data_IF_600714729306
#
_entry.id   IF_600714729306
#
_cell.length_a   1.000
_cell.length_b   1.000
_cell.length_c   1.000
_cell.angle_alpha   90.00
_cell.angle_beta   90.00
_cell.angle_gamma   90.00
#
_symmetry.space_group_name_H-M   'P 1'
#
loop_
_entity.id
_entity.type
_entity.pdbx_description
1 polymer ?
#
# COMPACT_ATOMS: atom_id res chain seq x y z
N UNK A 1 -26.26 -50.51 20.73
CA UNK A 1 -24.77 -49.48 22.05
C UNK A 1 -24.23 -48.53 21.21
N UNK A 2 -24.92 -47.02 21.10
CA UNK A 2 -24.15 -45.89 20.96
C UNK A 2 -24.30 -44.77 21.48
N UNK A 3 -24.46 -44.66 22.53
CA UNK A 3 -25.08 -43.15 23.17
C UNK A 3 -24.54 -42.83 24.59
N UNK A 4 -22.76 -43.16 23.48
CA UNK A 4 -21.80 -42.20 25.06
C UNK A 4 -21.07 -41.50 24.93
N UNK A 5 -21.53 -39.83 24.02
CA UNK A 5 -19.91 -39.20 23.51
C UNK A 5 -20.92 -37.59 23.44
N UNK A 6 -22.20 -37.55 24.11
CA UNK A 6 -22.74 -36.26 24.26
C UNK A 6 -22.83 -35.63 25.74
N UNK A 7 -21.94 -36.32 26.80
CA UNK A 7 -22.07 -36.02 28.36
C UNK A 7 -21.35 -35.31 28.81
N UNK A 8 -20.29 -35.41 27.98
CA UNK A 8 -18.81 -34.43 28.06
C UNK A 8 -18.87 -32.91 28.14
N UNK A 9 -19.61 -32.32 27.72
CA UNK A 9 -19.67 -30.98 26.59
C UNK A 9 -20.46 -29.93 27.68
N UNK A 10 -21.50 -30.83 28.59
CA UNK A 10 -22.25 -30.14 29.20
C UNK A 10 -21.87 -29.84 30.91
N UNK A 11 -20.99 -30.19 31.53
CA UNK A 11 -20.30 -30.21 32.41
C UNK A 11 -19.10 -29.03 32.90
N UNK A 12 -18.77 -28.58 32.08
CA UNK A 12 -18.02 -27.34 31.66
C UNK A 12 -18.75 -26.38 32.09
N UNK A 13 -19.69 -26.02 31.80
CA UNK A 13 -20.46 -24.73 32.25
C UNK A 13 -20.80 -24.29 32.81
N UNK A 14 -21.25 -25.30 34.03
CA UNK A 14 -21.99 -25.40 35.56
C UNK A 14 -20.98 -24.95 36.56
N UNK A 15 -19.31 -24.93 36.23
CA UNK A 15 -18.96 -24.53 37.62
C UNK A 15 -18.27 -22.99 37.02
N UNK A 16 -18.97 -22.01 36.57
CA UNK A 16 -19.06 -20.33 36.41
C UNK A 16 -20.41 -20.03 37.06
N UNK A 17 -21.33 -20.83 37.62
CA UNK A 17 -22.57 -19.91 38.36
C UNK A 17 -22.83 -20.35 39.34
N UNK A 18 -22.29 -20.79 40.32
CA UNK A 18 -22.19 -21.10 41.54
C UNK A 18 -21.45 -20.46 42.45
N UNK A 19 -20.37 -18.97 42.09
CA UNK A 19 -20.35 -18.35 42.54
C UNK A 19 -21.16 -16.59 43.10
N UNK A 20 -22.45 -16.97 43.05
CA UNK A 20 -22.94 -15.71 43.31
C UNK A 20 -23.95 -16.03 44.03
N UNK A 21 -23.85 -15.88 45.98
CA UNK A 21 -24.88 -15.21 46.53
C UNK A 21 -24.27 -15.35 48.25
N UNK A 22 -23.65 -14.32 48.41
CA UNK A 22 -23.69 -13.92 50.25
C UNK A 22 -23.38 -12.21 50.27
N UNK A 23 -24.69 -11.86 50.95
CA UNK A 23 -25.45 -10.77 51.34
C UNK A 23 -24.33 -10.62 52.40
N UNK A 24 -24.22 -9.32 53.06
CA UNK A 24 -24.78 -8.16 53.18
C UNK A 24 -24.30 -6.91 54.00
N UNK A 25 -24.47 -5.76 53.80
CA UNK A 25 -24.77 -4.55 54.47
C UNK A 25 -23.42 -4.14 55.01
N UNK A 26 -23.31 -2.32 54.47
CA UNK A 26 -23.95 -1.66 54.59
C UNK A 26 -24.02 -0.01 54.68
N UNK A 27 -24.96 0.40 54.40
CA UNK A 27 -25.06 2.14 54.26
C UNK A 27 -23.99 3.24 53.49
N UNK A 28 -25.35 3.70 52.37
CA UNK A 28 -25.41 5.24 51.49
C UNK A 28 -25.52 6.20 52.58
N UNK A 29 -24.50 7.23 52.20
CA UNK A 29 -25.39 8.61 51.92
C UNK A 29 -24.14 9.39 51.21
N UNK A 30 -23.79 10.36 51.06
CA UNK A 30 -23.35 11.24 49.43
C UNK A 30 -22.28 12.11 49.67
N UNK A 31 -22.18 12.78 48.24
CA UNK A 31 -21.04 13.63 47.81
C UNK A 31 -21.83 15.08 48.03
N UNK A 32 -20.21 15.98 47.59
CA UNK A 32 -20.78 17.36 47.45
C UNK A 32 -20.47 17.51 46.09
N UNK A 33 -21.02 18.57 45.57
CA UNK A 33 -20.35 19.18 43.95
C UNK A 33 -19.75 20.24 44.33
N UNK A 34 -19.14 20.88 42.97
CA UNK A 34 -18.99 21.76 42.51
C UNK A 34 -17.62 22.19 41.44
N UNK A 35 -17.86 22.82 40.63
CA UNK A 35 -17.09 23.31 39.19
C UNK A 35 -15.93 23.71 39.01
N UNK A 36 -15.44 23.62 38.10
CA UNK A 36 -14.49 23.89 37.14
C UNK A 36 -15.07 25.37 36.72
N UNK A 37 -13.88 26.37 36.15
CA UNK A 37 -13.02 26.17 35.30
C UNK A 37 -11.65 26.98 35.11
N UNK A 38 -11.03 26.59 34.09
CA UNK A 38 -9.81 27.37 33.29
C UNK A 38 -8.80 28.39 33.77
N UNK A 39 -7.54 27.99 33.26
CA UNK A 39 -6.34 28.99 32.52
C UNK A 39 -6.13 30.43 33.85
N UNK A 40 -4.90 30.78 33.69
CA UNK A 40 -4.41 31.62 34.08
C UNK A 40 -3.34 31.73 35.54
N UNK A 41 -2.20 31.20 35.22
CA UNK A 41 -0.97 32.42 34.63
C UNK A 41 -0.60 32.79 36.24
N UNK A 42 1.05 33.13 36.67
CA UNK A 42 1.30 33.51 37.80
C UNK A 42 2.00 32.51 38.64
N UNK A 43 3.31 32.23 38.76
CA UNK A 43 4.54 32.90 39.75
C UNK A 43 5.52 32.81 39.30
N UNK A 44 7.03 33.64 39.21
CA UNK A 44 8.08 34.36 39.06
C UNK A 44 8.54 33.30 38.56
N UNK A 45 9.70 33.93 37.46
CA UNK A 45 11.12 33.48 37.38
C UNK A 45 11.63 35.33 37.14
N UNK A 46 12.27 35.24 37.39
CA UNK A 46 13.12 36.87 36.88
C UNK A 46 13.75 37.58 35.92
N UNK A 47 13.56 38.80 35.90
CA UNK A 47 13.84 39.39 34.40
C UNK A 47 14.95 39.74 34.19
N UNK A 48 15.28 39.94 32.74
CA UNK A 48 15.98 40.67 32.44
C UNK A 48 15.79 41.42 31.07
N UNK A 49 15.83 42.74 31.53
CA UNK A 49 14.95 44.02 29.99
C UNK A 49 16.16 44.16 29.14
N UNK A 50 16.48 43.37 28.20
CA UNK A 50 17.53 44.37 27.12
C UNK A 50 16.76 45.31 26.09
N UNK A 51 16.82 46.70 26.22
CA UNK A 51 16.37 47.36 25.65
C UNK A 51 16.80 47.67 24.22
N UNK A 52 16.02 47.58 23.19
CA UNK A 52 16.41 47.79 21.71
C UNK A 52 15.67 49.07 21.30
N UNK A 53 16.55 49.77 21.02
CA UNK A 53 16.22 51.16 20.40
C UNK A 53 15.71 51.11 18.48
N UNK A 54 14.67 51.34 18.61
CA UNK A 54 14.05 51.80 17.18
C UNK A 54 14.45 53.08 16.69
N UNK A 55 16.01 53.18 15.65
CA UNK A 55 16.27 54.47 15.18
C UNK A 55 16.28 53.81 13.26
N UNK A 56 15.31 54.87 12.92
CA UNK A 56 15.36 55.29 11.22
C UNK A 56 16.42 55.46 11.00
N UNK A 57 16.62 55.51 9.84
CA UNK A 57 18.14 55.80 9.18
C UNK A 57 18.51 55.52 7.28
N UNK A 58 17.84 56.75 6.57
CA UNK A 58 18.03 57.18 5.20
C UNK A 58 18.81 56.05 4.81
N UNK A 59 17.83 55.97 3.24
CA UNK A 59 18.55 55.66 2.01
C UNK A 59 19.66 56.36 1.31
N UNK A 60 21.05 55.64 1.22
CA UNK A 60 22.34 56.19 0.45
C UNK A 60 22.67 55.56 -1.17
N UNK A 61 22.68 55.81 -2.14
CA UNK A 61 22.73 55.53 -3.70
C UNK A 61 23.68 54.26 -4.01
N UNK A 62 23.56 53.56 -4.64
CA UNK A 62 24.09 52.44 -5.45
C UNK A 62 25.23 53.28 -6.44
N UNK A 63 26.45 53.10 -5.88
CA UNK A 63 28.05 53.13 -6.77
C UNK A 63 27.73 51.79 -7.18
N UNK A 64 27.42 51.99 -9.33
CA UNK A 64 28.18 51.11 -9.79
C UNK A 64 29.80 50.78 -9.89
N UNK A 65 29.69 49.70 -9.91
CA UNK A 65 31.22 49.32 -10.77
C UNK A 65 31.00 47.71 -11.84
N UNK A 66 31.70 47.98 -12.96
CA UNK A 66 31.41 47.43 -13.94
C UNK A 66 31.97 45.81 -13.86
N UNK A 67 31.27 44.70 -14.58
CA UNK A 67 32.23 43.85 -14.96
C UNK A 67 32.51 42.57 -14.82
N UNK A 68 31.47 42.12 -14.43
CA UNK A 68 31.26 40.22 -14.51
C UNK A 68 30.37 39.42 -16.02
N UNK A 69 30.65 38.83 -16.12
CA UNK A 69 30.54 37.76 -17.38
C UNK A 69 28.97 37.48 -17.29
N UNK A 70 28.19 37.40 -18.74
CA UNK A 70 27.19 37.44 -18.75
C UNK A 70 26.75 36.41 -18.58
N UNK A 71 26.23 35.45 -17.70
CA UNK A 71 25.46 34.08 -17.35
C UNK A 71 24.35 34.21 -18.58
N UNK A 72 24.19 32.89 -19.93
CA UNK A 72 23.00 33.14 -20.47
C UNK A 72 21.66 32.79 -20.02
N UNK A 73 20.72 33.16 -20.39
CA UNK A 73 19.72 33.51 -19.61
C UNK A 73 18.97 31.73 -19.73
N UNK A 74 18.29 31.75 -18.11
CA UNK A 74 17.55 30.36 -17.51
C UNK A 74 16.52 30.92 -17.88
N UNK A 75 16.18 30.43 -19.18
CA UNK A 75 14.44 29.93 -19.24
C UNK A 75 14.62 28.85 -18.58
N UNK A 76 13.62 29.62 -17.77
CA UNK A 76 12.67 29.35 -16.49
C UNK A 76 11.47 28.33 -17.02
N UNK A 77 12.02 27.14 -17.59
CA UNK A 77 11.07 26.32 -17.24
C UNK A 77 11.08 26.15 -15.33
N UNK A 78 9.76 26.36 -14.74
CA UNK A 78 8.99 25.84 -13.46
C UNK A 78 9.08 24.31 -13.63
N UNK A 79 10.21 23.62 -14.18
CA UNK A 79 9.71 22.01 -13.87
C UNK A 79 10.21 21.96 -12.12
N UNK A 80 9.16 21.82 -11.44
CA UNK A 80 9.56 21.41 -9.86
C UNK A 80 10.58 20.34 -9.95
N UNK A 81 11.94 20.96 -9.85
CA UNK A 81 12.27 19.39 -9.37
C UNK A 81 12.33 19.01 -8.30
N UNK A 82 11.68 17.93 -8.28
CA UNK A 82 10.88 16.86 -7.16
C UNK A 82 12.56 16.02 -6.49
N UNK A 83 12.75 16.87 -5.32
CA UNK A 83 13.88 16.06 -4.89
C UNK A 83 13.20 15.04 -4.26
N UNK A 84 14.21 13.81 -4.43
CA UNK A 84 14.01 12.07 -3.87
C UNK A 84 14.16 12.60 -2.22
N UNK A 85 12.18 11.89 -1.62
CA UNK A 85 11.88 11.95 -1.04
C UNK A 85 11.76 10.67 0.15
N UNK A 86 11.74 9.87 -0.33
CA UNK A 86 11.12 8.46 0.08
C UNK A 86 12.11 7.60 0.17
N UNK A 87 12.22 6.91 1.64
CA UNK A 87 13.28 6.46 1.95
C UNK A 87 13.01 4.96 1.50
N UNK A 88 13.52 4.36 0.46
CA UNK A 88 13.65 2.70 -0.17
C UNK A 88 15.13 1.94 0.38
N UNK A 89 14.85 0.90 -0.05
CA UNK A 89 15.83 -0.21 -0.35
C UNK A 89 16.12 -0.64 -1.63
N UNK A 90 17.15 -0.86 -1.81
CA UNK A 90 17.48 -1.83 -3.18
C UNK A 90 17.83 -3.30 -2.02
N UNK A 91 16.89 -4.44 -2.59
CA UNK A 91 16.97 -6.17 -1.87
C UNK A 91 16.93 -6.50 -2.91
N UNK A 92 17.11 -7.68 -2.80
CA UNK A 92 16.66 -8.95 -3.17
C UNK A 92 15.40 -9.46 -2.56
N UNK A 93 14.66 -10.33 -3.00
CA UNK A 93 13.50 -11.07 -2.68
C UNK A 93 13.66 -12.54 -2.22
N UNK A 94 14.09 -13.24 -1.46
CA UNK A 94 13.95 -14.82 -1.38
C UNK A 94 12.90 -15.56 -0.89
N UNK A 95 12.19 -15.97 -2.00
CA UNK A 95 11.68 -16.94 -1.49
C UNK A 95 11.79 -18.32 -0.84
N UNK A 96 10.48 -18.30 0.18
CA UNK A 96 10.71 -19.97 0.92
C UNK A 96 10.88 -21.02 0.18
N UNK A 97 10.39 -21.09 -1.09
CA UNK A 97 10.21 -22.33 -2.37
C UNK A 97 12.02 -22.19 -2.71
N UNK A 98 13.20 -21.56 -2.15
CA UNK A 98 14.24 -22.00 -2.64
C UNK A 98 15.01 -20.55 -3.50
N UNK A 99 14.44 -19.40 -4.46
CA UNK A 99 14.40 -19.00 -5.24
C UNK A 99 14.41 -17.54 -5.15
N UNK A 100 15.61 -16.88 -5.81
CA UNK A 100 15.34 -15.31 -5.64
C UNK A 100 14.35 -14.84 -6.61
N UNK A 101 13.46 -14.26 -6.57
CA UNK A 101 12.77 -13.63 -7.18
C UNK A 101 13.50 -12.77 -8.62
N UNK A 102 13.19 -13.04 -9.74
CA UNK A 102 13.68 -12.04 -10.95
C UNK A 102 12.60 -11.24 -11.37
N UNK A 103 13.27 -10.26 -12.70
CA UNK A 103 12.59 -9.75 -13.30
C UNK A 103 14.11 -9.35 -14.48
N UNK A 104 13.43 -10.52 -15.93
CA UNK A 104 14.64 -10.62 -16.62
C UNK A 104 14.52 -8.66 -17.50
N UNK A 105 15.17 -8.64 -18.60
CA UNK A 105 14.82 -7.50 -19.40
C UNK A 105 13.73 -7.40 -20.17
N UNK A 106 13.24 -8.45 -20.33
CA UNK A 106 12.36 -8.88 -21.63
C UNK A 106 10.88 -8.42 -20.66
N UNK A 107 10.90 -8.39 -19.45
CA UNK A 107 9.83 -8.29 -18.44
C UNK A 107 9.14 -9.17 -17.76
N UNK A 108 9.78 -10.40 -18.04
CA UNK A 108 9.54 -11.91 -17.66
C UNK A 108 9.38 -11.82 -16.07
N UNK A 109 8.46 -11.88 -15.40
CA UNK A 109 8.95 -12.51 -14.08
C UNK A 109 8.70 -14.08 -13.52
N UNK A 110 10.34 -14.49 -12.73
CA UNK A 110 10.42 -16.12 -12.43
C UNK A 110 11.13 -15.68 -11.05
N UNK A 111 11.74 -17.05 -11.17
CA UNK A 111 12.39 -17.71 -10.06
C UNK A 111 14.03 -17.94 -10.00
N UNK A 112 14.92 -17.41 -9.67
CA UNK A 112 16.68 -17.99 -10.05
C UNK A 112 17.16 -18.45 -8.88
N UNK A 113 17.73 -18.93 -9.09
CA UNK A 113 18.84 -19.67 -8.02
C UNK A 113 20.02 -19.17 -8.21
N UNK A 114 19.92 -18.25 -9.35
CA UNK A 114 21.48 -17.36 -9.27
C UNK A 114 21.41 -16.25 -8.42
N UNK A 115 22.09 -16.38 -7.33
CA UNK A 115 21.86 -14.81 -6.27
C UNK A 115 22.95 -13.66 -6.88
N UNK A 116 23.74 -14.09 -7.89
CA UNK A 116 25.00 -13.19 -8.33
C UNK A 116 23.85 -12.31 -10.09
N UNK A 117 23.09 -12.84 -10.08
CA UNK A 117 22.14 -12.32 -11.29
C UNK A 117 21.58 -11.04 -10.95
N UNK A 118 22.20 -10.00 -12.00
CA UNK A 118 21.58 -8.33 -11.51
C UNK A 118 20.00 -8.25 -12.04
N UNK A 119 19.65 -9.21 -12.07
CA UNK A 119 18.08 -9.39 -12.48
C UNK A 119 16.99 -9.81 -10.72
N UNK A 120 17.89 -9.93 -10.16
CA UNK A 120 17.18 -10.52 -8.88
C UNK A 120 17.14 -9.35 -7.79
N UNK A 121 17.42 -7.83 -8.53
CA UNK A 121 17.68 -6.64 -8.15
C UNK A 121 16.31 -5.85 -8.06
N UNK A 122 15.77 -5.69 -7.20
CA UNK A 122 14.55 -4.74 -6.73
C UNK A 122 14.97 -3.39 -5.58
N UNK A 123 14.37 -1.96 -6.30
CA UNK A 123 14.09 -1.27 -5.41
C UNK A 123 12.57 -1.56 -4.92
N UNK A 124 12.84 -1.60 -3.43
CA UNK A 124 11.18 -1.60 -2.68
C UNK A 124 10.96 -0.18 -2.14
N UNK A 125 10.28 0.23 -3.19
CA UNK A 125 9.89 1.70 -2.63
C UNK A 125 8.42 2.21 -1.91
N UNK A 126 8.57 2.54 -0.39
CA UNK A 126 7.35 2.78 0.23
C UNK A 126 6.50 3.66 -0.14
N UNK A 127 5.90 3.16 -1.02
CA UNK A 127 4.01 4.20 -1.46
C UNK A 127 3.49 4.35 -0.73
N UNK A 128 3.35 4.11 0.61
CA UNK A 128 2.25 4.40 1.52
C UNK A 128 2.60 3.25 2.93
N UNK A 129 1.83 3.95 4.24
CA UNK A 129 1.67 2.92 5.09
C UNK A 129 2.15 1.10 4.94
N UNK A 130 2.82 0.94 5.17
CA UNK A 130 2.80 -1.01 4.90
C UNK A 130 2.30 -1.46 3.30
N UNK A 131 2.80 -0.17 2.40
CA UNK A 131 2.59 -0.03 0.90
C UNK A 131 3.99 0.09 0.35
N UNK A 132 3.91 -0.66 -0.47
CA UNK A 132 5.11 -0.64 -1.54
C UNK A 132 4.78 -0.70 -3.02
N UNK A 133 6.04 0.05 -3.68
CA UNK A 133 5.95 -0.99 -5.24
C UNK A 133 7.43 -1.71 -5.29
N UNK A 134 7.34 -2.52 -5.97
CA UNK A 134 8.30 -3.57 -6.21
C UNK A 134 9.19 -3.55 -7.95
N UNK A 135 9.90 -2.39 -8.00
CA UNK A 135 10.50 -2.29 -9.18
C UNK A 135 11.93 -3.03 -9.43
N UNK A 136 12.28 -3.25 -10.67
CA UNK A 136 13.45 -4.48 -11.16
C UNK A 136 14.44 -3.24 -10.93
N UNK A 137 15.49 -3.65 -10.86
CA UNK A 137 16.64 -2.35 -10.77
C UNK A 137 17.24 -2.48 -12.47
N UNK A 138 17.61 -3.43 -13.08
CA UNK A 138 18.27 -3.70 -14.05
C UNK A 138 16.98 -3.03 -15.10
N UNK A 139 15.97 -3.39 -15.26
CA UNK A 139 14.53 -2.95 -16.06
C UNK A 139 13.86 -2.10 -16.20
N UNK A 140 13.73 -1.08 -14.97
CA UNK A 140 13.25 -0.17 -14.27
C UNK A 140 11.65 -0.34 -14.12
N UNK A 141 11.02 -1.67 -14.57
CA UNK A 141 10.05 -1.85 -14.35
C UNK A 141 9.23 -2.78 -13.70
N UNK A 142 8.09 -2.08 -12.95
CA UNK A 142 7.03 -2.02 -11.86
C UNK A 142 6.52 -3.81 -12.17
N UNK A 143 6.38 -4.34 -10.89
CA UNK A 143 5.64 -5.69 -10.60
C UNK A 143 4.30 -5.07 -10.73
N UNK A 144 3.56 -5.60 -11.16
CA UNK A 144 1.67 -5.00 -11.17
C UNK A 144 1.30 -6.72 -10.89
N UNK A 145 0.04 -6.36 -10.40
CA UNK A 145 -0.98 -7.76 -10.59
C UNK A 145 -2.42 -6.99 -11.21
N UNK A 146 -2.43 -7.90 -11.90
CA UNK A 146 -3.63 -7.25 -12.58
C UNK A 146 -4.66 -8.01 -11.91
N UNK A 147 -6.40 -7.48 -12.65
CA UNK A 147 -7.67 -8.00 -12.22
C UNK A 147 -8.28 -9.43 -12.18
N UNK A 148 -7.58 -10.29 -12.96
CA UNK A 148 -6.97 -12.04 -13.35
C UNK A 148 -6.63 -12.12 -11.76
N UNK A 149 -5.28 -11.56 -11.70
CA UNK A 149 -4.34 -12.13 -10.48
C UNK A 149 -3.61 -12.38 -11.04
N UNK A 150 -3.26 -11.93 -12.35
CA UNK A 150 -1.78 -12.60 -13.11
C UNK A 150 -0.77 -11.56 -12.60
N UNK A 151 0.46 -11.83 -12.78
CA UNK A 151 1.76 -10.84 -12.47
C UNK A 151 1.84 -9.87 -13.95
N UNK A 152 2.44 -8.96 -13.55
CA UNK A 152 3.04 -8.62 -15.17
C UNK A 152 3.81 -7.56 -15.09
N UNK A 153 4.67 -6.93 -16.03
CA UNK A 153 5.43 -6.23 -15.44
C UNK A 153 4.42 -4.39 -16.53
N UNK A 154 5.22 -3.24 -15.82
CA UNK A 154 5.02 -2.13 -16.04
C UNK A 154 5.87 -1.31 -15.76
N UNK A 155 5.66 -0.22 -16.99
CA UNK A 155 6.85 0.86 -17.25
C UNK A 155 5.90 1.96 -16.55
N UNK A 156 4.91 2.02 -16.33
CA UNK A 156 4.20 2.81 -15.39
C UNK A 156 3.63 2.67 -14.18
N UNK A 157 3.68 3.40 -13.05
CA UNK A 157 3.28 3.21 -11.69
C UNK A 157 1.96 3.20 -11.65
N UNK A 158 0.94 2.34 -11.29
CA UNK A 158 -0.49 2.07 -11.72
C UNK A 158 -0.66 1.59 -9.90
N UNK A 159 -2.11 1.75 -9.70
CA UNK A 159 -2.79 1.22 -8.66
C UNK A 159 -2.68 0.04 -8.41
N UNK A 160 -2.36 -0.65 -9.56
CA UNK A 160 -2.12 -2.84 -9.65
C UNK A 160 -0.15 -2.87 -9.38
N UNK A 161 0.07 -2.04 -9.10
CA UNK A 161 1.65 -1.89 -8.86
C UNK A 161 1.75 -1.82 -7.29
N UNK A 162 0.94 -1.51 -6.63
CA UNK A 162 0.91 -1.38 -5.03
C UNK A 162 0.35 -2.90 -4.26
N UNK A 163 1.58 -3.22 -3.53
CA UNK A 163 1.74 -4.58 -2.87
C UNK A 163 1.73 -3.58 -1.17
N UNK A 164 0.69 -3.90 -0.50
CA UNK A 164 0.56 -4.36 1.04
C UNK A 164 1.65 -5.50 1.67
N UNK A 165 2.42 -4.99 2.03
CA UNK A 165 3.65 -5.94 2.91
C UNK A 165 2.88 -5.68 4.15
N UNK A 166 2.92 -7.38 4.85
CA UNK A 166 2.69 -8.02 5.57
C UNK A 166 3.57 -8.50 6.21
N UNK A 167 3.74 -8.91 7.57
CA UNK A 167 4.75 -10.04 8.13
C UNK A 167 3.68 -11.38 8.28
N UNK A 168 4.29 -12.65 8.17
CA UNK A 168 3.80 -13.96 8.31
C UNK A 168 4.54 -14.33 9.67
N UNK A 169 4.27 -14.99 10.70
CA UNK A 169 4.69 -15.88 11.24
C UNK A 169 6.19 -15.24 12.16
N UNK A 170 5.99 -13.74 11.81
CA UNK A 170 7.24 -12.78 12.65
C UNK A 170 8.83 -13.26 11.70
N UNK A 171 8.34 -13.75 10.52
CA UNK A 171 9.80 -13.92 10.08
C UNK A 171 9.26 -13.79 8.25
N UNK A 172 8.45 -14.24 7.78
CA UNK A 172 8.60 -13.95 6.51
C UNK A 172 7.72 -12.50 6.18
N UNK A 173 8.01 -12.03 4.98
CA UNK A 173 7.31 -11.08 4.62
C UNK A 173 6.52 -11.61 3.36
N UNK A 174 5.08 -10.87 3.37
CA UNK A 174 4.41 -11.33 2.39
C UNK A 174 3.60 -10.32 1.96
N UNK A 175 3.35 -10.14 -0.26
CA UNK A 175 2.56 -9.27 -0.16
C UNK A 175 1.60 -9.35 -1.16
N UNK A 176 0.84 -8.89 -0.71
CA UNK A 176 -0.51 -8.68 -0.99
C UNK A 176 -0.95 -7.61 -2.03
N UNK A 177 -2.22 -7.65 -3.27
CA UNK A 177 -2.48 -6.80 -4.20
C UNK A 177 -3.59 -5.62 -2.99
N UNK A 178 -3.58 -4.70 -3.09
CA UNK A 178 -4.23 -3.58 -2.65
C UNK A 178 -5.51 -3.38 -3.31
N UNK A 179 -5.45 -3.52 -4.23
CA UNK A 179 -6.93 -3.45 -5.28
C UNK A 179 -7.67 -4.95 -4.92
N UNK A 180 -7.40 -6.22 -5.35
CA UNK A 180 -7.55 -7.53 -5.82
C UNK A 180 -7.49 -8.02 -4.96
N UNK A 181 -8.86 -8.86 -4.57
CA UNK A 181 -9.24 -10.04 -3.37
C UNK A 181 -10.44 -10.91 -3.72
N UNK A 182 -10.79 -11.65 -3.59
CA UNK A 182 -11.42 -12.74 -3.89
C UNK A 182 -13.16 -12.06 -3.13
N UNK A 183 -13.97 -11.93 -3.92
CA UNK A 183 -14.91 -11.23 -3.64
C UNK A 183 -15.78 -11.78 -2.37
N UNK A 184 -16.20 -13.07 -2.41
CA UNK A 184 -17.06 -13.65 -1.53
C UNK A 184 -16.15 -13.80 0.08
N UNK A 185 -14.98 -14.35 0.01
CA UNK A 185 -14.18 -14.34 1.33
C UNK A 185 -13.63 -13.25 1.70
N UNK A 186 -13.07 -12.07 0.88
CA UNK A 186 -12.20 -11.33 1.08
C UNK A 186 -10.37 -11.27 1.17
N UNK A 187 -10.41 -12.54 0.77
CA UNK A 187 -9.46 -12.92 0.94
C UNK A 187 -8.29 -12.15 0.15
N UNK A 188 -7.52 -11.73 0.68
CA UNK A 188 -6.53 -11.47 -0.43
C UNK A 188 -5.37 -11.97 -1.61
N UNK A 189 -5.10 -11.58 -2.29
CA UNK A 189 -4.42 -12.06 -3.36
C UNK A 189 -2.79 -11.56 -2.88
N UNK A 190 -1.98 -12.34 -3.48
CA UNK A 190 -0.68 -12.04 -2.86
C UNK A 190 0.34 -12.82 -4.16
N UNK A 191 1.67 -12.02 -3.77
CA UNK A 191 2.67 -12.77 -5.14
C UNK A 191 3.09 -13.38 -4.34
N UNK A 192 3.49 -14.66 -5.56
CA UNK A 192 4.17 -15.70 -4.91
C UNK A 192 4.69 -17.01 -6.37
N UNK A 193 5.54 -17.74 -5.61
CA UNK A 193 6.28 -18.72 -6.67
C UNK A 193 5.67 -20.07 -6.73
N UNK A 194 5.84 -20.88 -7.63
CA UNK A 194 5.61 -22.32 -7.28
C UNK A 194 7.05 -23.13 -6.80
N UNK A 195 7.11 -24.50 -6.61
CA UNK A 195 8.35 -24.73 -6.28
C UNK A 195 8.94 -24.98 -7.48
N UNK A 196 8.99 -24.80 -8.50
CA UNK A 196 9.92 -24.57 -9.73
C UNK A 196 9.86 -23.63 -9.81
N UNK A 197 10.14 -22.49 -9.41
CA UNK A 197 10.45 -21.23 -9.51
C UNK A 197 9.10 -20.35 -10.19
N UNK A 198 8.15 -20.27 -10.61
CA UNK A 198 7.47 -20.10 -11.40
C UNK A 198 6.30 -18.98 -11.12
N UNK A 199 6.14 -17.95 -11.42
CA UNK A 199 5.34 -17.20 -11.13
C UNK A 199 3.83 -17.36 -10.81
N UNK A 200 2.66 -17.17 -9.74
CA UNK A 200 1.68 -17.99 -9.63
C UNK A 200 0.57 -16.55 -9.58
N UNK A 201 -0.28 -17.28 -10.13
CA UNK A 201 -1.84 -16.45 -9.94
C UNK A 201 -1.99 -16.26 -8.83
N UNK A 202 -2.45 -14.88 -8.52
CA UNK A 202 -2.23 -14.32 -7.29
C UNK A 202 -3.31 -14.70 -6.28
N UNK A 203 -4.90 -15.32 -7.30
CA UNK A 203 -5.68 -15.84 -6.29
C UNK A 203 -5.43 -17.18 -5.91
N UNK A 204 -4.56 -17.39 -6.23
CA UNK A 204 -4.00 -19.27 -5.94
C UNK A 204 -2.61 -19.04 -4.74
N UNK A 205 -2.13 -18.45 -4.48
CA UNK A 205 -1.23 -18.02 -3.34
C UNK A 205 -2.18 -17.74 -2.39
N UNK A 206 -1.48 -18.36 -1.05
CA UNK A 206 -2.15 -18.19 0.49
C UNK A 206 -1.38 -18.26 1.19
N UNK A 207 -1.68 -16.91 1.86
CA UNK A 207 -0.89 -16.16 3.15
C UNK A 207 -0.47 -17.61 4.18
N UNK A 208 -0.82 -18.55 4.14
CA UNK A 208 -0.28 -19.57 5.28
C UNK A 208 0.63 -20.92 4.19
N UNK A 209 0.78 -20.26 2.94
CA UNK A 209 1.81 -21.44 2.13
C UNK A 209 2.88 -20.83 1.81
N UNK A 210 3.90 -21.84 1.70
CA UNK A 210 5.58 -20.81 1.94
C UNK A 210 5.31 -20.26 -0.02
N UNK A 211 4.73 -20.80 -0.95
CA UNK A 211 4.30 -20.15 -2.36
C UNK A 211 4.47 -18.36 -1.99
N UNK A 212 3.45 -17.83 -1.07
CA UNK A 212 3.73 -16.42 -0.44
C UNK A 212 5.05 -16.02 0.52
N UNK A 213 5.51 -16.73 0.67
CA UNK A 213 6.40 -16.42 1.54
C UNK A 213 8.12 -15.88 1.65
N UNK A 214 8.33 -14.41 1.75
CA UNK A 214 9.49 -13.92 0.93
C UNK A 214 10.62 -13.70 2.14
N UNK A 215 11.29 -13.68 2.44
CA UNK A 215 12.72 -12.97 2.79
C UNK A 215 13.59 -11.57 2.04
N UNK A 216 13.14 -10.42 2.30
CA UNK A 216 14.47 -9.30 1.93
C UNK A 216 15.66 -9.68 2.41
N UNK A 217 16.56 -9.54 1.73
CA UNK A 217 17.79 -9.33 1.57
C UNK A 217 18.37 -8.36 1.27
N UNK A 218 18.21 -6.98 1.86
CA UNK A 218 18.58 -5.71 2.02
C UNK A 218 20.03 -5.45 1.42
N UNK A 219 20.57 -4.75 0.99
CA UNK A 219 21.89 -4.44 0.03
C UNK A 219 22.40 -3.06 0.45
N UNK A 220 21.43 -1.66 0.25
CA UNK A 220 21.33 -0.54 0.84
C UNK A 220 20.02 0.21 0.54
N UNK A 221 20.13 1.51 0.98
CA UNK A 221 19.03 2.40 1.40
C UNK A 221 18.85 3.23 0.77
N UNK A 222 17.87 3.42 -0.07
CA UNK A 222 17.96 4.93 -0.98
C UNK A 222 17.45 5.55 -1.11
N UNK A 223 17.46 6.49 -1.97
CA UNK A 223 16.29 8.14 -1.70
C UNK A 223 15.80 7.83 -3.24
N UNK A 224 14.47 7.60 -2.79
CA UNK A 224 12.97 7.37 -4.54
C UNK A 224 12.14 8.91 -4.47
N UNK A 225 12.38 9.28 -5.94
CA UNK A 225 11.39 10.33 -5.87
C UNK A 225 10.15 9.45 -6.37
N UNK A 226 9.25 10.21 -5.77
CA UNK A 226 7.54 9.65 -5.72
C UNK A 226 7.16 9.34 -6.79
N UNK A 227 6.43 7.87 -7.29
CA UNK A 227 6.31 7.89 -8.60
C UNK A 227 5.14 8.35 -8.75
N UNK A 228 5.01 8.67 -10.22
CA UNK A 228 3.67 9.60 -10.45
C UNK A 228 2.34 8.24 -10.48
N UNK A 229 1.65 8.50 -10.38
CA UNK A 229 0.41 8.04 -10.38
C UNK A 229 -0.04 7.63 -11.87
N UNK A 230 -0.43 6.61 -12.64
CA UNK A 230 -1.26 6.41 -13.56
C UNK A 230 -2.62 5.72 -13.62
N UNK A 231 -3.87 6.59 -13.97
CA UNK A 231 -4.76 5.84 -14.24
C UNK A 231 -4.66 4.94 -15.40
N UNK A 232 -5.50 3.78 -15.21
CA UNK A 232 -5.25 2.67 -16.23
C UNK A 232 -6.75 3.31 -16.58
N UNK A 233 -6.42 3.06 -18.33
CA UNK A 233 -7.63 2.82 -19.10
C UNK A 233 -8.48 2.13 -19.17
N UNK A 234 -10.04 2.34 -18.45
CA UNK A 234 -10.85 1.31 -19.25
C UNK A 234 -11.08 0.87 -20.83
N UNK A 235 -10.17 0.98 -21.18
CA UNK A 235 -10.46 0.87 -22.53
C UNK A 235 -10.13 -0.45 -22.98
N UNK A 236 -10.71 -1.80 -22.42
CA UNK A 236 -11.19 -3.02 -22.80
C UNK A 236 -12.28 -3.64 -22.17
N UNK A 237 -13.48 -2.77 -21.37
CA UNK A 237 -14.65 -4.10 -21.28
C UNK A 237 -15.58 -3.79 -22.45
N UNK A 238 -15.68 -2.89 -22.45
CA UNK A 238 -16.63 -2.86 -24.19
C UNK A 238 -16.30 -3.16 -26.03
N UNK A 239 -16.59 -4.70 -25.58
CA UNK A 239 -16.35 -5.17 -26.89
C UNK A 239 -17.84 -5.77 -26.72
N UNK A 240 -18.90 -5.20 -27.06
CA UNK A 240 -19.99 -5.49 -27.60
C UNK A 240 -20.74 -6.69 -27.07
N UNK A 241 -21.87 -6.68 -26.17
CA UNK A 241 -22.78 -7.16 -26.01
C UNK A 241 -24.17 -5.44 -26.42
N UNK A 242 -24.64 -5.53 -27.29
CA UNK A 242 -25.88 -5.08 -27.71
C UNK A 242 -25.72 -4.55 -29.23
N UNK A 243 -27.34 -5.02 -29.61
CA UNK A 243 -27.73 -5.38 -30.84
C UNK A 243 -28.66 -5.64 -31.30
N UNK A 244 -29.79 -6.30 -30.73
CA UNK A 244 -31.39 -6.88 -31.64
C UNK A 244 -31.97 -5.61 -31.16
N UNK A 245 -32.16 -5.62 -32.48
CA UNK A 245 -33.46 -4.83 -32.71
C UNK A 245 -34.79 -5.06 -32.89
N UNK A 246 -35.57 -4.21 -31.66
CA UNK A 246 -37.30 -4.77 -31.55
C UNK A 246 -38.02 -3.30 -32.32
N UNK A 247 -38.60 -3.59 -33.21
CA UNK A 247 -39.57 -2.67 -33.73
C UNK A 247 -40.32 -3.27 -33.93
N UNK A 248 -41.97 -3.43 -33.53
CA UNK A 248 -43.33 -3.46 -33.16
C UNK A 248 -43.94 -2.59 -34.14
N UNK A 249 -45.15 -3.56 -35.15
CA UNK A 249 -46.46 -2.95 -35.51
C UNK A 249 -46.88 -2.92 -36.93
N UNK A 250 -47.61 -3.63 -37.22
CA UNK A 250 -48.38 -3.27 -38.31
C UNK A 250 -48.95 -4.66 -39.36
N UNK A 251 -50.39 -4.88 -38.90
CA UNK A 251 -51.17 -5.65 -39.85
C UNK A 251 -51.81 -4.88 -40.87
N UNK A 252 -51.64 -5.30 -42.73
CA UNK A 252 -52.22 -5.27 -43.89
C UNK A 252 -52.24 -6.23 -44.59
N UNK A 253 -53.52 -6.39 -44.22
CA UNK A 253 -54.42 -7.67 -45.55
C UNK A 253 -54.59 -7.05 -46.98
N UNK A 254 -53.44 -7.60 -47.90
CA UNK A 254 -53.82 -7.64 -49.26
C UNK A 254 -54.15 -8.70 -49.88
N UNK A 255 -55.34 -8.55 -50.88
CA UNK A 255 -55.64 -9.61 -51.60
C UNK A 255 -55.21 -9.67 -52.70
N UNK A 256 -55.37 -10.31 -53.65
CA UNK A 256 -55.48 -11.03 -55.51
C UNK A 256 -54.76 -10.13 -56.40
N UNK A 257 -54.74 -10.80 -57.51
CA UNK A 257 -54.76 -10.83 -59.00
C UNK A 257 -53.05 -10.79 -59.48
N UNK A 258 -52.36 -11.54 -60.20
CA UNK A 258 -52.97 -12.14 -61.58
C UNK A 258 -52.14 -13.35 -61.94
#
# INVERSE_FOLDING_TARGET
MAAIASSLIRQKRQARESNSDRVSTSKRRPSPSKKDPRSIYERHFLGVFSKVRFCSGKKRPVRRRPDAPSKPPQVSHKGCRLEPQLKGIVTRLFSQQGFYLQMKPDGTIDGSKDENSDNTLFNLIPVGLRVVAIQGLKSGLYIGMNGEGMLYSSEMFTPECKFKESVFENYYVIYSSTVFRQQESGRAWFLGLTKEGQVMKGNRVKKTKPSSHFVPRPIEVCMYREPSMHEIEDKQRSRKNSGTPTMNGGKAVNQDST
#
